data_IF_148092475882
#
_entry.id   IF_148092475882
#
_cell.length_a   1.000
_cell.length_b   1.000
_cell.length_c   1.000
_cell.angle_alpha   90.00
_cell.angle_beta   90.00
_cell.angle_gamma   90.00
#
_symmetry.space_group_name_H-M   'P 1'
#
loop_
_entity.id
_entity.type
_entity.pdbx_description
1 polymer ?
#
# COMPACT_ATOMS: atom_id res chain seq x y z
N UNK A 1 -29.37 46.88 9.31
CA UNK A 1 -29.96 45.76 9.85
C UNK A 1 -29.29 44.81 9.76
N UNK A 2 -29.23 43.73 10.86
CA UNK A 2 -28.30 42.30 11.14
C UNK A 2 -29.04 41.38 10.31
N UNK A 3 -29.05 40.39 8.79
CA UNK A 3 -29.52 39.75 8.29
C UNK A 3 -29.09 38.47 8.52
N UNK A 4 -30.80 37.57 9.13
CA UNK A 4 -30.51 36.15 9.78
C UNK A 4 -30.68 35.36 8.52
N UNK A 5 -28.95 34.71 8.68
CA UNK A 5 -28.74 33.89 6.67
C UNK A 5 -29.36 32.27 7.44
N UNK A 6 -29.80 32.06 9.01
CA UNK A 6 -30.68 31.05 9.49
C UNK A 6 -32.39 30.94 9.32
N UNK A 7 -32.45 32.37 9.58
CA UNK A 7 -34.09 32.72 8.65
C UNK A 7 -35.03 31.57 7.96
N UNK A 8 -34.17 31.07 6.82
CA UNK A 8 -35.05 30.19 5.89
C UNK A 8 -34.56 28.82 5.89
N UNK A 9 -33.61 28.51 6.82
CA UNK A 9 -33.50 27.14 7.45
C UNK A 9 -32.68 26.48 6.25
N UNK A 10 -31.55 27.32 5.98
CA UNK A 10 -30.69 26.53 5.15
C UNK A 10 -29.90 24.89 4.81
N UNK A 11 -30.01 24.84 6.25
CA UNK A 11 -29.70 23.54 6.04
C UNK A 11 -31.02 22.24 6.08
N UNK A 12 -30.34 21.41 5.17
CA UNK A 12 -31.46 20.39 4.76
C UNK A 12 -31.14 19.40 5.77
N UNK A 13 -31.77 17.93 5.80
CA UNK A 13 -31.54 16.76 6.46
C UNK A 13 -30.91 16.68 7.73
N UNK A 14 -32.25 17.67 8.04
CA UNK A 14 -32.25 17.88 10.09
C UNK A 14 -30.79 18.06 10.42
N UNK A 15 -30.21 19.16 9.70
CA UNK A 15 -28.99 19.35 9.81
C UNK A 15 -29.24 20.91 10.54
N UNK A 16 -28.38 21.41 11.97
CA UNK A 16 -28.11 22.38 12.86
C UNK A 16 -27.69 23.72 12.01
N UNK A 17 -28.20 24.54 11.97
CA UNK A 17 -28.20 26.02 11.21
C UNK A 17 -27.43 27.35 12.23
N UNK A 18 -26.41 27.24 12.66
CA UNK A 18 -25.75 28.76 12.87
C UNK A 18 -25.34 29.51 12.26
N UNK A 19 -25.04 30.89 12.94
CA UNK A 19 -25.07 32.00 12.33
C UNK A 19 -23.58 32.20 12.21
N UNK A 20 -23.08 33.05 11.15
CA UNK A 20 -21.74 33.48 11.00
C UNK A 20 -21.90 34.86 11.07
N UNK A 21 -20.25 35.73 10.67
CA UNK A 21 -20.37 36.90 10.84
C UNK A 21 -20.44 37.55 9.69
N UNK A 22 -20.16 36.16 8.10
CA UNK A 22 -20.60 36.35 7.04
C UNK A 22 -21.75 35.78 6.10
N UNK A 23 -22.16 34.60 7.19
CA UNK A 23 -23.29 34.18 6.54
C UNK A 23 -24.28 32.86 7.80
N UNK A 24 -24.19 31.79 7.04
CA UNK A 24 -24.63 30.63 8.07
C UNK A 24 -23.87 29.69 8.00
N UNK A 25 -23.53 28.44 9.18
CA UNK A 25 -22.65 27.25 9.06
C UNK A 25 -23.85 26.49 9.41
N UNK A 26 -23.43 25.39 8.66
CA UNK A 26 -24.62 24.12 9.34
C UNK A 26 -23.98 22.93 9.33
N UNK A 27 -24.26 22.68 10.63
CA UNK A 27 -23.65 21.27 11.81
C UNK A 27 -24.12 19.99 10.87
N UNK A 28 -24.23 19.11 10.45
CA UNK A 28 -24.72 17.66 9.77
C UNK A 28 -24.61 16.93 10.70
N UNK A 29 -26.23 16.11 10.40
CA UNK A 29 -26.30 14.65 11.31
C UNK A 29 -25.33 13.60 10.57
N UNK A 30 -25.15 12.72 11.24
CA UNK A 30 -24.17 11.58 10.96
C UNK A 30 -24.60 11.28 9.73
N UNK A 31 -23.94 11.04 8.58
CA UNK A 31 -23.98 10.26 7.45
C UNK A 31 -24.88 11.24 6.42
N UNK A 32 -24.51 12.51 6.47
CA UNK A 32 -24.66 13.70 6.02
C UNK A 32 -23.72 14.98 5.74
N UNK A 33 -23.85 15.40 4.72
CA UNK A 33 -22.15 16.41 4.41
C UNK A 33 -23.08 17.42 3.10
N UNK A 34 -21.65 18.28 3.01
CA UNK A 34 -22.15 19.69 2.11
C UNK A 34 -21.94 20.84 2.63
N UNK A 35 -22.55 22.14 2.41
CA UNK A 35 -22.45 23.08 2.98
C UNK A 35 -23.45 23.51 3.31
N UNK A 36 -24.59 22.84 2.90
CA UNK A 36 -26.00 22.71 3.64
C UNK A 36 -26.74 21.84 4.57
N UNK A 37 -25.87 20.36 4.10
CA UNK A 37 -26.14 19.28 4.60
C UNK A 37 -27.14 18.71 3.69
N UNK A 38 -26.94 18.69 2.45
CA UNK A 38 -27.90 18.39 1.25
C UNK A 38 -27.56 16.89 0.61
N UNK A 39 -25.84 16.57 1.19
CA UNK A 39 -25.13 15.52 0.43
C UNK A 39 -25.58 14.18 1.46
N UNK A 40 -26.12 13.26 0.81
CA UNK A 40 -25.85 11.85 1.78
C UNK A 40 -24.31 10.61 1.88
N UNK A 41 -24.06 10.35 2.46
CA UNK A 41 -22.73 9.43 2.69
C UNK A 41 -23.16 8.35 2.39
N UNK A 42 -24.10 7.66 1.86
CA UNK A 42 -24.25 6.37 1.18
C UNK A 42 -23.99 6.30 -0.07
N UNK A 43 -23.80 7.28 -0.95
CA UNK A 43 -23.21 7.19 -2.32
C UNK A 43 -22.14 6.04 -2.57
N UNK A 44 -21.36 6.00 -1.70
CA UNK A 44 -20.15 5.14 -1.71
C UNK A 44 -20.59 3.58 -1.55
N UNK A 45 -21.27 3.61 -0.42
CA UNK A 45 -22.17 2.05 0.29
C UNK A 45 -22.68 1.23 -0.74
N UNK A 46 -22.83 1.62 -2.03
CA UNK A 46 -23.25 1.00 -3.39
C UNK A 46 -22.33 0.11 -3.87
N UNK A 47 -20.94 0.17 -3.21
CA UNK A 47 -19.86 0.20 -4.00
C UNK A 47 -20.12 0.43 -5.51
N UNK A 48 -20.02 1.55 -5.93
CA UNK A 48 -20.45 2.08 -7.38
C UNK A 48 -19.11 1.67 -8.15
N UNK A 49 -17.81 1.90 -7.52
CA UNK A 49 -16.69 1.90 -8.44
C UNK A 49 -16.12 0.25 -9.18
N UNK A 50 -16.00 0.12 -9.81
CA UNK A 50 -15.51 -1.01 -10.28
C UNK A 50 -14.29 -1.55 -10.43
N UNK A 51 -13.45 -2.54 -10.80
CA UNK A 51 -12.19 -3.30 -10.89
C UNK A 51 -11.17 -2.66 -9.71
N UNK A 52 -11.79 -2.72 -8.47
CA UNK A 52 -10.87 -1.92 -7.61
C UNK A 52 -10.32 -0.34 -7.65
N UNK A 53 -11.70 0.16 -8.45
CA UNK A 53 -11.49 1.50 -7.77
C UNK A 53 -11.78 2.30 -6.57
N UNK A 54 -11.31 2.88 -6.17
CA UNK A 54 -11.67 3.59 -4.83
C UNK A 54 -12.59 4.85 -5.23
N UNK A 55 -13.78 4.28 -4.22
CA UNK A 55 -15.06 5.52 -3.73
C UNK A 55 -14.54 6.56 -3.04
N UNK A 56 -14.79 7.98 -3.49
CA UNK A 56 -14.62 8.89 -2.56
C UNK A 56 -15.83 9.79 -2.72
N UNK A 57 -16.52 10.35 -1.72
CA UNK A 57 -16.95 10.98 -1.77
C UNK A 57 -17.35 12.74 -2.50
N UNK A 58 -17.60 13.29 -3.13
CA UNK A 58 -17.29 14.33 -4.19
C UNK A 58 -17.75 15.56 -3.23
N UNK A 59 -17.16 16.61 -2.75
CA UNK A 59 -17.67 17.36 -2.51
C UNK A 59 -18.65 18.56 -3.16
N UNK A 60 -19.26 18.45 -4.22
CA UNK A 60 -20.10 19.16 -4.93
C UNK A 60 -21.59 17.71 -4.62
N UNK A 61 -21.42 17.05 -3.99
CA UNK A 61 -22.82 16.05 -3.70
C UNK A 61 -22.72 14.46 -4.54
N UNK A 62 -22.74 13.19 -4.82
CA UNK A 62 -22.23 11.84 -4.88
C UNK A 62 -20.72 11.70 -4.84
N UNK A 63 -21.00 10.26 -6.13
CA UNK A 63 -18.66 10.10 -5.32
C UNK A 63 -18.65 10.06 -6.90
N UNK A 64 -17.09 10.18 -6.37
CA UNK A 64 -16.30 10.13 -7.62
C UNK A 64 -15.18 8.33 -7.34
N UNK A 65 -15.40 7.77 -8.71
CA UNK A 65 -14.02 7.06 -8.29
C UNK A 65 -12.95 7.36 -9.04
N UNK A 66 -11.77 6.84 -8.00
CA UNK A 66 -9.93 6.97 -8.12
C UNK A 66 -10.05 5.36 -9.00
N UNK A 67 -9.77 5.73 -10.40
CA UNK A 67 -9.52 4.60 -11.33
C UNK A 67 -8.21 4.35 -11.53
N UNK A 68 -7.57 2.96 -10.77
CA UNK A 68 -6.57 2.29 -11.03
C UNK A 68 -6.15 2.52 -12.34
N UNK A 69 -4.55 2.43 -12.67
CA UNK A 69 -4.17 2.63 -13.81
C UNK A 69 -4.75 1.43 -15.06
N UNK A 70 -4.64 1.82 -16.49
CA UNK A 70 -5.66 1.01 -17.18
C UNK A 70 -7.53 1.00 -16.88
N UNK A 71 -7.82 1.81 -16.02
CA UNK A 71 -9.19 1.81 -16.05
C UNK A 71 -9.52 3.35 -16.19
N UNK A 72 -10.75 3.52 -16.64
CA UNK A 72 -11.40 4.90 -16.91
C UNK A 72 -12.73 5.01 -16.67
N UNK A 73 -13.70 6.01 -16.73
CA UNK A 73 -15.06 5.95 -16.94
C UNK A 73 -15.79 6.51 -15.63
N UNK A 74 -17.13 6.64 -15.36
CA UNK A 74 -17.42 7.42 -14.28
C UNK A 74 -17.18 6.48 -12.68
N UNK A 75 -17.25 5.19 -13.33
CA UNK A 75 -17.41 3.55 -12.34
C UNK A 75 -15.96 3.20 -12.74
N UNK A 76 -14.87 3.56 -13.37
CA UNK A 76 -13.55 2.63 -13.53
C UNK A 76 -14.15 1.46 -14.37
N UNK A 77 -15.06 1.38 -15.68
CA UNK A 77 -15.94 0.59 -16.26
C UNK A 77 -15.25 0.45 -17.56
N UNK A 78 -14.53 1.31 -17.85
CA UNK A 78 -13.99 1.34 -19.29
C UNK A 78 -12.29 1.23 -19.43
N UNK A 79 -11.76 0.11 -20.55
CA UNK A 79 -10.79 -0.40 -20.73
C UNK A 79 -9.52 0.87 -21.05
N UNK A 80 -8.74 1.36 -21.01
CA UNK A 80 -8.16 2.39 -21.41
C UNK A 80 -6.52 2.11 -21.09
N UNK A 81 -6.43 1.04 -21.49
CA UNK A 81 -4.75 0.28 -21.87
C UNK A 81 -4.73 -1.02 -22.28
N UNK A 82 -4.03 -1.64 -23.13
CA UNK A 82 -3.84 -2.65 -23.33
C UNK A 82 -2.61 -2.95 -22.73
N UNK A 83 -2.78 -3.92 -21.37
CA UNK A 83 -1.67 -4.74 -20.44
C UNK A 83 -0.90 -5.52 -22.08
N UNK A 84 -1.97 -6.05 -22.52
CA UNK A 84 -0.61 -6.98 -23.87
C UNK A 84 0.38 -6.75 -24.59
N UNK A 85 -0.08 -5.26 -24.69
CA UNK A 85 0.82 -4.93 -25.50
C UNK A 85 2.22 -4.63 -25.37
N UNK A 86 2.38 -5.11 -24.02
CA UNK A 86 4.12 -5.30 -23.27
C UNK A 86 4.27 -6.33 -23.42
N UNK A 87 3.72 -7.17 -23.86
CA UNK A 87 4.17 -8.60 -24.06
C UNK A 87 4.58 -8.89 -22.65
N UNK A 88 3.41 -9.04 -21.48
CA UNK A 88 4.12 -9.42 -19.83
C UNK A 88 3.97 -10.61 -19.74
N UNK A 89 3.37 -11.76 -20.63
CA UNK A 89 3.34 -13.01 -20.19
C UNK A 89 4.73 -13.98 -20.44
N UNK A 90 5.40 -14.60 -19.66
CA UNK A 90 6.66 -15.01 -20.24
C UNK A 90 6.63 -16.23 -20.58
N UNK A 91 7.69 -16.84 -21.79
CA UNK A 91 7.51 -17.82 -22.73
C UNK A 91 6.64 -17.58 -24.12
N UNK A 92 7.80 -17.98 -25.28
CA UNK A 92 6.55 -17.64 -26.40
C UNK A 92 5.43 -18.52 -26.92
N UNK A 93 5.51 -19.23 -25.58
CA UNK A 93 4.17 -20.23 -26.22
C UNK A 93 2.70 -19.60 -24.58
N UNK A 94 3.44 -18.45 -24.21
CA UNK A 94 1.73 -18.14 -23.52
C UNK A 94 1.82 -17.19 -24.34
N UNK A 95 0.01 -16.96 -24.02
CA UNK A 95 -1.09 -16.50 -24.95
C UNK A 95 -1.33 -15.03 -23.52
N UNK A 96 -1.44 -14.04 -24.12
CA UNK A 96 -1.92 -12.76 -23.73
C UNK A 96 -3.29 -12.41 -23.93
N UNK A 97 -3.78 -12.44 -22.35
CA UNK A 97 -5.64 -12.35 -23.34
C UNK A 97 -5.48 -10.66 -22.12
N UNK A 98 -5.78 -9.19 -22.95
CA UNK A 98 -6.57 -8.25 -22.29
C UNK A 98 -7.69 -8.35 -21.60
N UNK A 99 -7.55 -7.80 -20.41
CA UNK A 99 -8.40 -7.72 -19.57
C UNK A 99 -8.90 -6.11 -19.44
N UNK A 100 -10.13 -6.17 -18.45
CA UNK A 100 -10.57 -4.56 -18.21
C UNK A 100 -9.86 -4.54 -17.05
N UNK A 101 -8.44 -3.05 -17.23
CA UNK A 101 -8.02 -2.88 -16.28
C UNK A 101 -6.72 -4.15 -15.73
N UNK A 102 -6.15 -5.02 -16.72
CA UNK A 102 -5.57 -6.05 -16.43
C UNK A 102 -5.19 -6.83 -17.10
N UNK A 103 -4.54 -8.13 -17.40
CA UNK A 103 -4.08 -9.03 -18.15
C UNK A 103 -4.44 -10.20 -17.54
N UNK A 104 -4.89 -11.54 -18.45
CA UNK A 104 -4.76 -12.94 -18.09
C UNK A 104 -3.06 -13.53 -18.75
N UNK A 105 -2.19 -14.10 -18.61
CA UNK A 105 -1.54 -15.13 -18.98
C UNK A 105 -1.91 -16.12 -19.25
N UNK A 106 -2.04 -17.19 -20.78
CA UNK A 106 -2.23 -19.02 -20.29
C UNK A 106 -0.82 -19.32 -20.26
N UNK A 107 -0.16 -19.95 -19.51
CA UNK A 107 0.68 -20.69 -19.36
C UNK A 107 0.97 -21.99 -20.14
N UNK A 108 2.31 -22.20 -20.52
CA UNK A 108 2.39 -23.61 -20.99
C UNK A 108 2.53 -24.27 -19.45
N UNK A 109 2.89 -25.86 -19.98
CA UNK A 109 2.98 -26.86 -18.90
C UNK A 109 4.08 -26.21 -18.33
N UNK A 110 4.36 -26.68 -16.51
CA UNK A 110 4.98 -26.84 -16.17
C UNK A 110 5.57 -25.08 -15.55
N UNK A 111 5.11 -24.03 -16.34
CA UNK A 111 5.06 -22.58 -16.20
C UNK A 111 3.35 -21.97 -15.15
N UNK A 112 3.67 -21.52 -14.25
CA UNK A 112 2.65 -21.24 -13.46
C UNK A 112 3.10 -19.04 -12.98
N UNK A 113 1.94 -18.78 -12.31
CA UNK A 113 2.25 -17.40 -12.06
C UNK A 113 1.37 -16.11 -12.49
N UNK A 114 1.39 -15.25 -12.45
CA UNK A 114 0.88 -13.68 -13.06
C UNK A 114 1.16 -13.85 -14.44
N UNK A 115 2.74 -13.96 -14.84
CA UNK A 115 3.36 -13.89 -16.23
C UNK A 115 3.96 -15.02 -16.70
N UNK A 116 3.42 -16.52 -15.65
CA UNK A 116 4.47 -17.65 -16.24
C UNK A 116 5.46 -17.79 -15.99
N UNK A 117 6.37 -16.79 -14.82
CA UNK A 117 7.36 -16.71 -14.01
C UNK A 117 7.91 -18.12 -13.25
N UNK A 118 6.53 -18.23 -12.87
CA UNK A 118 7.03 -19.65 -11.51
C UNK A 118 7.02 -21.37 -12.29
N UNK A 119 8.10 -21.87 -11.99
CA UNK A 119 8.35 -22.96 -12.63
C UNK A 119 7.56 -24.21 -11.74
N UNK A 120 6.74 -25.08 -11.99
CA UNK A 120 6.01 -25.94 -11.20
C UNK A 120 6.12 -27.53 -11.88
N UNK A 121 6.70 -28.30 -11.92
CA UNK A 121 6.95 -29.59 -12.55
C UNK A 121 5.44 -30.31 -12.70
N UNK A 122 4.32 -30.19 -11.63
CA UNK A 122 3.17 -30.59 -12.02
C UNK A 122 1.99 -29.73 -12.54
N UNK A 123 2.38 -28.67 -12.88
CA UNK A 123 1.94 -27.80 -13.57
C UNK A 123 1.05 -27.86 -15.14
N UNK A 124 0.33 -28.37 -15.47
CA UNK A 124 -0.73 -28.87 -16.83
C UNK A 124 -0.42 -27.87 -17.96
N UNK A 125 -0.22 -26.65 -17.65
CA UNK A 125 -0.60 -25.32 -18.40
C UNK A 125 -2.28 -24.59 -18.01
N UNK A 126 -2.30 -23.63 -18.67
CA UNK A 126 -3.47 -22.90 -18.61
C UNK A 126 -3.23 -21.44 -17.75
N UNK A 127 -4.42 -21.31 -17.33
CA UNK A 127 -4.73 -19.64 -16.54
C UNK A 127 -3.82 -19.70 -15.73
N UNK A 128 -2.44 -18.96 -15.78
CA UNK A 128 -1.82 -18.20 -14.72
C UNK A 128 -2.19 -17.43 -13.81
N UNK A 129 -2.10 -18.27 -12.38
CA UNK A 129 -2.13 -17.52 -11.60
C UNK A 129 -0.90 -16.61 -10.51
N UNK A 130 -1.54 -15.46 -10.35
CA UNK A 130 -0.64 -14.78 -9.38
C UNK A 130 -0.55 -15.72 -7.96
N UNK A 131 0.75 -15.83 -7.54
CA UNK A 131 0.45 -16.11 -6.10
C UNK A 131 0.31 -15.16 -5.27
N UNK A 132 -0.77 -15.36 -4.98
CA UNK A 132 -1.37 -14.59 -3.26
C UNK A 132 -0.93 -15.11 -2.58
N UNK A 133 0.30 -15.00 -2.03
CA UNK A 133 0.69 -15.21 -0.50
C UNK A 133 -0.68 -15.63 -0.09
N UNK A 134 -0.91 -16.53 0.10
CA UNK A 134 -2.17 -17.14 0.66
C UNK A 134 -0.94 -17.12 2.38
N UNK A 135 -1.84 -16.29 3.03
CA UNK A 135 -1.02 -16.04 4.12
C UNK A 135 -1.98 -17.33 4.90
N UNK A 136 -0.95 -18.29 5.33
CA UNK A 136 -1.05 -19.38 5.76
C UNK A 136 -0.98 -19.22 7.38
N UNK A 137 -2.13 -19.57 7.54
CA UNK A 137 -2.66 -18.91 8.94
C UNK A 137 -1.49 -19.80 9.75
N UNK A 138 -0.51 -21.06 9.42
CA UNK A 138 0.48 -21.62 9.89
C UNK A 138 1.54 -20.37 10.06
N UNK A 139 2.43 -20.05 9.17
CA UNK A 139 2.98 -18.87 8.90
C UNK A 139 3.52 -18.30 10.31
N UNK A 140 4.93 -18.79 10.48
CA UNK A 140 5.66 -17.53 11.61
C UNK A 140 5.28 -16.56 11.15
N UNK A 141 5.43 -15.59 10.80
CA UNK A 141 4.91 -14.25 9.61
C UNK A 141 3.58 -14.02 10.64
N UNK A 142 2.33 -14.70 10.35
CA UNK A 142 1.09 -14.92 10.61
C UNK A 142 0.43 -13.99 11.76
N UNK A 143 1.57 -15.75 12.67
CA UNK A 143 1.42 -15.59 13.77
C UNK A 143 1.92 -14.72 14.61
N UNK A 144 3.11 -14.11 14.35
CA UNK A 144 3.79 -13.11 15.03
C UNK A 144 3.13 -11.55 14.71
N UNK A 145 2.61 -11.30 14.12
CA UNK A 145 1.86 -10.24 13.54
C UNK A 145 0.55 -10.23 14.43
N UNK A 146 -0.18 -11.54 14.50
CA UNK A 146 -1.15 -11.37 15.03
C UNK A 146 -0.52 -11.10 16.89
N UNK A 147 0.21 -12.02 16.90
CA UNK A 147 1.25 -11.80 18.43
C UNK A 147 1.30 -9.76 18.53
N UNK A 148 1.76 -9.14 17.61
CA UNK A 148 2.04 -8.35 17.58
C UNK A 148 0.36 -7.02 17.80
N UNK A 149 -0.34 -7.44 17.14
CA UNK A 149 -1.71 -6.50 17.05
C UNK A 149 -2.28 -6.68 18.59
N UNK A 150 -2.21 -8.05 19.52
CA UNK A 150 -2.65 -8.01 20.45
C UNK A 150 -1.84 -7.60 21.86
N UNK A 151 -0.42 -7.27 21.70
CA UNK A 151 0.86 -6.29 22.04
C UNK A 151 -0.28 -5.03 22.05
N UNK A 152 -0.21 -4.30 20.91
CA UNK A 152 -0.75 -3.04 20.70
C UNK A 152 -1.67 -2.50 21.45
N UNK A 153 -3.12 -3.78 21.55
CA UNK A 153 -4.41 -3.71 22.72
C UNK A 153 -3.36 -3.47 24.00
N UNK A 154 -2.84 -4.01 24.57
CA UNK A 154 -2.45 -4.40 25.66
C UNK A 154 -1.70 -3.38 26.35
N UNK A 155 -0.81 -2.95 24.86
CA UNK A 155 -0.08 -1.44 25.49
C UNK A 155 -1.00 -0.51 25.49
N UNK A 156 -2.46 -0.33 24.98
CA UNK A 156 -3.69 0.76 24.49
C UNK A 156 -2.53 1.15 23.17
N UNK A 157 -2.07 1.46 22.73
CA UNK A 157 -1.17 2.33 21.71
C UNK A 157 -2.32 2.91 20.54
N UNK A 158 -3.87 2.37 20.48
CA UNK A 158 -4.70 3.34 20.01
C UNK A 158 -5.05 4.75 20.49
N UNK A 159 -4.68 4.66 21.72
CA UNK A 159 -4.55 6.37 22.39
C UNK A 159 -3.44 7.03 22.65
N UNK A 160 -2.37 6.32 22.11
CA UNK A 160 -0.60 6.58 22.19
C UNK A 160 -0.61 7.06 20.83
N UNK A 161 -1.34 6.78 19.64
CA UNK A 161 -0.84 6.92 18.24
C UNK A 161 -1.25 8.61 17.98
N UNK A 162 0.16 9.13 16.98
CA UNK A 162 -1.00 10.33 16.62
C UNK A 162 -0.49 12.01 17.52
N UNK A 163 0.40 11.51 18.85
CA UNK A 163 0.98 12.53 19.67
C UNK A 163 2.03 13.01 19.58
N UNK A 164 2.97 12.75 18.70
CA UNK A 164 4.08 13.81 18.19
C UNK A 164 5.76 13.13 19.18
N UNK A 165 4.83 12.09 20.07
CA UNK A 165 5.81 11.10 20.56
C UNK A 165 6.08 9.52 20.48
N UNK A 166 6.92 8.92 20.12
CA UNK A 166 7.51 7.44 19.91
C UNK A 166 7.55 7.12 21.24
N UNK A 167 5.74 6.09 21.08
CA UNK A 167 6.05 5.11 22.17
C UNK A 167 6.65 3.95 22.10
N UNK A 168 8.42 3.40 22.13
CA UNK A 168 8.81 2.38 21.31
C UNK A 168 7.91 0.91 21.73
N UNK A 169 7.07 0.87 22.34
CA UNK A 169 6.48 -0.08 23.14
C UNK A 169 4.95 -0.33 21.57
N UNK A 170 4.35 0.91 20.92
CA UNK A 170 3.74 1.02 19.96
C UNK A 170 4.87 1.20 18.52
N UNK A 171 6.22 0.97 18.65
CA UNK A 171 6.35 1.12 17.84
C UNK A 171 6.95 -0.18 16.84
N UNK A 172 5.76 -0.51 16.56
CA UNK A 172 5.45 -2.27 15.28
C UNK A 172 4.52 -1.64 14.38
N UNK A 173 5.00 -2.28 13.28
CA UNK A 173 3.76 -2.62 11.94
C UNK A 173 2.39 -2.78 12.55
N UNK A 174 2.49 -3.51 13.38
CA UNK A 174 1.02 -3.84 13.68
C UNK A 174 0.56 -2.53 14.50
N UNK A 175 0.83 -1.76 14.86
CA UNK A 175 0.43 -0.79 15.82
C UNK A 175 0.78 0.53 14.75
N UNK A 176 1.01 0.50 13.74
CA UNK A 176 1.24 1.58 12.49
C UNK A 176 2.50 2.71 13.06
N UNK A 177 3.39 2.00 13.80
CA UNK A 177 4.18 3.16 13.95
C UNK A 177 4.31 3.78 15.31
N UNK A 178 3.43 3.72 16.04
CA UNK A 178 2.58 4.46 16.87
C UNK A 178 2.21 5.70 15.94
N UNK A 179 1.11 5.39 15.04
CA UNK A 179 0.69 6.08 14.55
C UNK A 179 1.74 7.22 12.96
N UNK A 180 2.63 6.57 12.91
CA UNK A 180 4.00 7.33 12.41
C UNK A 180 4.78 8.11 13.65
N UNK A 181 4.47 8.04 14.90
CA UNK A 181 5.12 8.67 15.78
C UNK A 181 6.51 8.78 15.84
N UNK A 182 7.07 7.22 15.85
CA UNK A 182 7.79 6.36 15.62
C UNK A 182 8.81 6.72 14.01
N UNK A 183 7.82 6.74 13.19
CA UNK A 183 8.20 6.82 11.90
C UNK A 183 8.51 8.17 11.15
N UNK A 184 8.99 9.13 11.79
CA UNK A 184 8.81 10.66 11.66
C UNK A 184 7.90 11.38 11.31
N UNK A 185 6.58 10.57 11.55
CA UNK A 185 5.16 11.08 10.80
C UNK A 185 4.55 10.39 9.50
N UNK A 186 5.95 9.86 8.97
CA UNK A 186 5.58 9.26 7.13
C UNK A 186 5.52 7.80 7.21
N UNK A 187 5.10 7.22 6.31
CA UNK A 187 4.44 6.12 6.35
C UNK A 187 5.73 5.54 5.05
N UNK A 188 6.24 4.79 5.72
CA UNK A 188 7.49 4.70 4.70
C UNK A 188 7.54 3.71 3.30
N UNK A 189 5.81 2.99 2.88
CA UNK A 189 5.74 2.85 2.20
C UNK A 189 4.33 3.44 0.90
N UNK A 190 4.24 4.45 1.79
CA UNK A 190 3.37 5.79 1.16
C UNK A 190 3.28 5.53 -0.03
N UNK A 191 4.67 5.61 -1.17
CA UNK A 191 4.80 5.53 -2.10
C UNK A 191 5.08 4.45 -2.97
N UNK A 192 5.28 3.23 -2.28
CA UNK A 192 5.67 1.91 -2.97
C UNK A 192 4.27 1.45 -3.71
N UNK A 193 4.13 1.75 -4.84
CA UNK A 193 3.23 0.87 -6.00
C UNK A 193 3.15 -0.75 -6.23
N UNK A 194 4.08 -1.42 -5.26
CA UNK A 194 3.90 -2.66 -5.65
C UNK A 194 2.74 -3.66 -5.59
N UNK A 195 2.47 -4.58 -6.10
CA UNK A 195 1.04 -4.96 -6.53
C UNK A 195 0.84 -6.11 -5.22
N UNK A 196 2.49 -6.29 -4.26
CA UNK A 196 2.14 -6.50 -3.60
C UNK A 196 2.00 -5.82 -2.31
N UNK A 197 1.96 -6.22 -0.45
CA UNK A 197 1.86 -5.97 0.85
C UNK A 197 3.44 -5.41 0.99
N UNK A 198 4.55 -4.81 0.47
CA UNK A 198 6.14 -5.22 0.54
C UNK A 198 6.04 -4.66 2.04
N UNK A 199 5.71 -4.31 2.91
CA UNK A 199 5.56 -4.43 4.63
C UNK A 199 5.57 -6.06 5.21
N UNK A 200 5.03 -6.63 4.20
CA UNK A 200 4.60 -7.89 4.94
C UNK A 200 5.91 -9.25 4.93
N UNK A 201 6.65 -8.65 3.66
CA UNK A 201 7.66 -9.44 3.02
C UNK A 201 9.03 -8.61 3.05
N UNK A 202 9.10 -7.36 3.85
CA UNK A 202 10.36 -6.74 4.02
C UNK A 202 11.28 -6.84 4.88
N UNK A 203 12.63 -7.86 4.53
CA UNK A 203 13.74 -8.59 5.25
C UNK A 203 13.00 -9.60 5.78
N UNK A 204 12.37 -10.42 5.25
CA UNK A 204 12.32 -11.53 5.29
C UNK A 204 12.95 -12.69 5.05
N UNK A 205 14.00 -12.16 4.32
CA UNK A 205 15.35 -12.87 3.44
C UNK A 205 14.91 -14.14 2.07
N UNK A 206 13.77 -13.83 1.38
CA UNK A 206 13.02 -14.51 0.14
C UNK A 206 12.94 -12.75 -0.98
N UNK A 207 13.50 -13.08 -1.68
CA UNK A 207 13.82 -11.94 -2.49
C UNK A 207 12.42 -11.81 -3.45
N UNK A 208 11.40 -10.80 -3.09
CA UNK A 208 10.53 -10.10 -3.45
C UNK A 208 10.70 -8.89 -4.89
N UNK A 209 11.19 -9.50 -6.10
CA UNK A 209 11.61 -8.48 -6.88
C UNK A 209 10.16 -7.60 -7.04
N UNK A 210 9.27 -7.42 -6.95
CA UNK A 210 7.79 -6.71 -7.11
C UNK A 210 8.39 -5.28 -5.32
N UNK A 211 8.89 -5.79 -5.09
CA UNK A 211 9.03 -5.03 -3.53
C UNK A 211 10.68 -4.61 -3.62
N UNK A 212 11.25 -5.28 -4.73
CA UNK A 212 12.79 -4.89 -4.88
C UNK A 212 13.48 -3.43 -5.55
N UNK A 213 12.40 -2.03 -5.44
CA UNK A 213 12.28 -0.70 -5.91
C UNK A 213 12.50 0.10 -4.95
N UNK A 214 13.26 1.30 -5.35
CA UNK A 214 13.44 2.80 -4.40
C UNK A 214 12.07 2.53 -3.31
N UNK A 215 10.77 3.15 -3.96
CA UNK A 215 9.74 3.39 -3.64
C UNK A 215 8.95 1.77 -2.47
N UNK A 216 9.49 1.08 -2.69
CA UNK A 216 9.29 0.00 -1.65
C UNK A 216 10.08 -0.78 -0.86
N UNK A 217 11.80 0.16 -0.66
CA UNK A 217 12.67 0.29 0.36
C UNK A 217 13.60 -0.97 -0.29
N UNK A 218 13.69 -1.10 -1.44
CA UNK A 218 14.54 -2.50 -1.90
C UNK A 218 14.47 -4.11 -1.47
N UNK A 219 13.16 -4.11 -0.93
CA UNK A 219 12.59 -5.37 -0.63
C UNK A 219 13.66 -5.78 0.69
N UNK A 220 13.95 -4.72 1.67
CA UNK A 220 14.67 -4.47 2.91
C UNK A 220 16.30 -5.51 2.74
N UNK A 221 16.91 -5.06 1.20
CA UNK A 221 17.87 -5.87 0.61
C UNK A 221 17.77 -7.40 0.53
N UNK A 222 16.77 -7.96 0.45
CA UNK A 222 16.43 -9.39 0.46
C UNK A 222 17.31 -10.09 -1.01
N UNK A 223 16.31 -9.10 -2.09
CA UNK A 223 17.39 -9.24 -3.43
C UNK A 223 18.76 -8.89 -3.51
N UNK A 224 19.09 -8.37 -2.55
CA UNK A 224 21.02 -8.07 -2.63
C UNK A 224 21.34 -9.92 -2.65
N UNK A 225 22.10 -9.70 -3.32
CA UNK A 225 23.06 -11.33 -3.04
C UNK A 225 23.77 -10.84 -1.94
N UNK A 226 23.49 -11.89 -0.73
CA UNK A 226 24.37 -11.31 0.38
C UNK A 226 25.59 -11.79 0.12
N UNK A 227 26.15 -10.10 0.10
CA UNK A 227 27.98 -10.48 0.68
C UNK A 227 28.57 -11.00 1.28
N UNK A 228 29.11 -12.25 1.41
CA UNK A 228 30.19 -12.47 2.16
C UNK A 228 30.40 -11.51 3.49
N UNK A 229 30.24 -12.00 4.72
CA UNK A 229 30.99 -11.09 5.48
C UNK A 229 32.72 -10.85 5.27
N UNK A 230 32.62 -9.09 5.68
CA UNK A 230 34.09 -8.98 5.79
C UNK A 230 35.13 -10.28 6.43
N UNK A 231 36.49 -10.44 5.52
CA UNK A 231 37.24 -11.34 5.88
C UNK A 231 37.57 -10.93 7.28
N UNK A 232 37.17 -12.06 8.36
CA UNK A 232 37.67 -11.56 9.96
C UNK A 232 39.19 -11.79 9.86
N UNK A 233 39.81 -12.06 9.31
CA UNK A 233 40.91 -11.66 9.53
C UNK A 233 41.28 -10.00 9.26
N UNK A 234 40.76 -9.52 8.47
CA UNK A 234 40.79 -8.05 8.33
C UNK A 234 40.10 -7.16 8.46
N UNK A 235 39.03 -7.81 8.72
CA UNK A 235 37.69 -6.94 9.10
C UNK A 235 38.32 -5.46 10.23
N UNK A 236 39.26 -6.23 11.49
CA UNK A 236 39.21 -5.27 12.25
C UNK A 236 40.13 -4.06 12.03
N UNK A 237 40.93 -4.47 10.93
CA UNK A 237 42.18 -3.65 9.74
C UNK A 237 41.10 -2.83 9.44
N UNK A 238 40.04 -3.41 8.81
CA UNK A 238 39.27 -2.40 7.68
C UNK A 238 38.33 -1.22 8.35
N UNK A 239 38.24 -2.38 9.77
CA UNK A 239 37.18 -0.44 10.39
C UNK A 239 38.53 0.62 10.96
N UNK A 240 39.36 -0.05 11.14
CA UNK A 240 40.09 1.00 12.15
C UNK A 240 40.71 2.02 10.85
N UNK A 241 40.60 1.79 9.78
CA UNK A 241 41.23 2.55 8.33
C UNK A 241 39.83 3.08 7.47
N UNK A 242 38.89 2.78 7.61
CA UNK A 242 37.80 3.56 7.08
C UNK A 242 37.65 4.56 7.09
N UNK A 243 37.50 5.12 5.98
CA UNK A 243 37.18 6.61 5.66
C UNK A 243 38.13 7.62 6.67
N UNK A 244 39.70 7.01 6.58
CA UNK A 244 40.43 8.12 6.91
C UNK A 244 41.29 9.03 6.12
N UNK A 245 40.87 9.05 4.77
CA UNK A 245 41.51 9.70 3.90
C UNK A 245 42.83 9.06 3.02
N UNK A 246 43.26 7.82 3.42
CA UNK A 246 44.06 6.82 2.86
C UNK A 246 43.59 5.75 2.08
N UNK A 247 44.19 5.24 1.24
CA UNK A 247 43.64 4.21 0.15
C UNK A 247 44.21 2.91 0.67
N UNK A 248 43.35 1.96 1.30
CA UNK A 248 43.32 0.29 1.41
C UNK A 248 43.33 -0.28 0.88
N UNK A 249 43.79 -0.67 -0.17
CA UNK A 249 43.16 -1.70 -1.49
C UNK A 249 43.08 -2.72 -1.03
N UNK A 250 43.42 -3.25 0.66
CA UNK A 250 42.31 -5.17 0.82
C UNK A 250 41.38 -4.54 1.42
N UNK A 251 40.86 -3.49 1.78
CA UNK A 251 39.22 -2.70 1.94
C UNK A 251 38.48 -2.46 1.49
N UNK A 252 38.78 -2.45 0.19
CA UNK A 252 37.94 -1.61 -0.86
C UNK A 252 37.45 -2.87 -1.91
N UNK A 253 36.51 -3.50 -1.58
CA UNK A 253 35.84 -4.73 -2.08
C UNK A 253 34.55 -4.55 -1.74
N UNK A 254 32.96 -3.86 -1.33
CA UNK A 254 31.93 -4.44 -1.17
C UNK A 254 31.64 -5.21 0.13
N UNK A 255 31.79 -6.08 0.17
CA UNK A 255 32.08 -7.14 1.37
C UNK A 255 32.91 -6.31 3.01
N UNK A 256 34.07 -5.58 2.14
CA UNK A 256 34.97 -4.31 3.10
C UNK A 256 35.14 -3.36 2.57
#
# INVERSE_FOLDING_TARGET
TKRNFCAESPCENGGVCTMTHTGHKCTCREGFYGNNCQFSGYDCDSTPCQNDGVCRLADGGGYICDCPVGTTGTNCEIDSLNECASSPCQHPDAVCQDKLGDYACFCPPRHTGKNCEIYDPKFQGGLGQAVIPKLDANTFYAKDLERQRQKCHINKCQMKRGNRRCDEECNTYACEFDGNDCSLGINPWENCTASIKCWEVFMDGVCNEDCNNPQCLFDGRDCEKSLQPCNPIYDAYCQKHYANGYCDYGCNNAEC
#
